data_IF_256846968210
#
_entry.id   IF_256846968210
#
_cell.length_a   1.000
_cell.length_b   1.000
_cell.length_c   1.000
_cell.angle_alpha   90.00
_cell.angle_beta   90.00
_cell.angle_gamma   90.00
#
_symmetry.space_group_name_H-M   'P 1'
#
loop_
_entity.id
_entity.type
_entity.pdbx_description
1 polymer ?
#
# COMPACT_ATOMS: atom_id res chain seq x y z
N UNK A 1 -3.26 -11.79 -1.74
CA UNK A 1 -2.41 -12.04 -0.55
C UNK A 1 -2.74 -13.44 -0.03
N UNK A 2 -1.99 -14.82 0.34
CA UNK A 2 -2.34 -16.37 0.08
C UNK A 2 -2.98 -15.95 1.44
N UNK A 3 -3.92 -16.35 2.03
CA UNK A 3 -4.51 -16.90 3.38
C UNK A 3 -4.47 -17.92 4.10
N UNK A 4 -3.15 -17.66 4.73
CA UNK A 4 -1.92 -18.71 5.03
C UNK A 4 -0.86 -18.20 5.48
N UNK A 5 0.20 -17.57 4.39
CA UNK A 5 0.73 -16.69 4.80
C UNK A 5 1.04 -16.10 6.15
N UNK A 6 2.65 -15.53 6.47
CA UNK A 6 2.34 -14.63 7.86
C UNK A 6 2.34 -13.32 7.57
N UNK A 7 1.75 -12.72 8.51
CA UNK A 7 1.52 -11.18 8.18
C UNK A 7 2.60 -10.21 7.53
N UNK A 8 3.90 -10.66 8.05
CA UNK A 8 5.39 -9.93 7.45
C UNK A 8 5.07 -10.35 5.66
N UNK A 9 4.89 -11.65 5.29
CA UNK A 9 4.73 -11.81 4.15
C UNK A 9 3.92 -11.31 3.50
N UNK A 10 2.40 -11.60 3.85
CA UNK A 10 1.27 -10.75 3.37
C UNK A 10 1.33 -9.38 2.84
N UNK A 11 1.86 -8.46 3.88
CA UNK A 11 2.63 -7.03 3.59
C UNK A 11 3.69 -6.98 2.05
N UNK A 12 4.45 -7.70 2.30
CA UNK A 12 5.55 -8.21 1.15
C UNK A 12 4.79 -8.45 0.10
N UNK A 13 3.97 -9.18 -0.02
CA UNK A 13 3.20 -10.46 -1.45
C UNK A 13 2.33 -8.57 -1.58
N UNK A 14 1.83 -8.02 -0.96
CA UNK A 14 0.93 -6.62 -1.31
C UNK A 14 1.83 -5.85 -2.29
N UNK A 15 2.88 -5.46 -1.49
CA UNK A 15 3.95 -4.33 -2.36
C UNK A 15 4.68 -4.74 -3.56
N UNK A 16 5.19 -6.38 -3.31
CA UNK A 16 4.91 -6.90 -4.54
C UNK A 16 4.29 -7.15 -6.02
N UNK A 17 3.21 -7.04 -5.48
CA UNK A 17 2.02 -7.40 -6.17
C UNK A 17 1.66 -5.78 -7.15
N UNK A 18 1.71 -4.58 -6.23
CA UNK A 18 1.51 -3.44 -7.39
C UNK A 18 2.26 -3.60 -7.93
N UNK A 19 3.85 -3.33 -7.71
CA UNK A 19 4.98 -2.86 -7.98
C UNK A 19 4.85 -3.79 -9.00
N UNK A 20 4.57 -5.12 -9.53
CA UNK A 20 4.56 -5.52 -10.70
C UNK A 20 3.46 -5.37 -11.75
N UNK A 21 2.39 -5.05 -11.19
CA UNK A 21 1.20 -4.33 -11.43
C UNK A 21 1.66 -3.30 -12.62
N UNK A 22 2.37 -2.20 -11.94
CA UNK A 22 2.97 -1.11 -12.67
C UNK A 22 4.47 -1.68 -13.51
N UNK A 23 4.80 -2.65 -13.69
CA UNK A 23 6.09 -2.49 -14.03
C UNK A 23 5.31 -3.53 -15.44
N UNK A 24 4.50 -4.19 -15.13
CA UNK A 24 3.95 -4.63 -16.64
C UNK A 24 2.93 -3.91 -17.18
N UNK A 25 2.06 -2.74 -16.65
CA UNK A 25 1.25 -1.93 -17.04
C UNK A 25 1.33 -0.68 -16.27
N UNK A 26 1.68 -0.02 -16.62
CA UNK A 26 1.83 1.61 -15.48
C UNK A 26 0.49 2.36 -15.87
N UNK A 27 -0.37 1.85 -16.63
CA UNK A 27 -1.96 2.50 -17.22
C UNK A 27 -2.51 2.76 -16.13
N UNK A 28 -3.05 1.55 -15.60
CA UNK A 28 -3.82 1.97 -14.46
C UNK A 28 -3.61 3.03 -13.64
N UNK A 29 -1.79 3.44 -13.23
CA UNK A 29 -1.52 4.15 -11.98
C UNK A 29 -1.68 5.58 -12.75
N UNK A 30 -1.37 5.77 -13.89
CA UNK A 30 -1.70 6.91 -14.69
C UNK A 30 -2.90 7.47 -14.48
N UNK A 31 -3.86 6.68 -14.38
CA UNK A 31 -4.96 7.12 -14.76
C UNK A 31 -5.62 7.73 -13.33
N UNK A 32 -4.84 7.08 -12.41
CA UNK A 32 -5.33 7.99 -10.84
C UNK A 32 -5.23 9.50 -10.52
N UNK A 33 -4.46 10.07 -11.08
CA UNK A 33 -4.81 11.50 -11.24
C UNK A 33 -5.61 12.06 -11.29
N UNK A 34 -6.37 11.50 -12.83
CA UNK A 34 -7.27 11.69 -13.27
C UNK A 34 -8.95 10.88 -12.03
N UNK A 35 -8.71 9.90 -11.82
CA UNK A 35 -9.12 9.34 -10.60
C UNK A 35 -9.66 10.63 -9.83
N UNK A 36 -9.02 11.10 -9.32
CA UNK A 36 -8.79 12.10 -8.07
C UNK A 36 -9.87 13.26 -8.49
N UNK A 37 -9.27 13.82 -9.71
CA UNK A 37 -9.75 14.59 -10.00
C UNK A 37 -11.30 14.76 -10.03
N UNK A 38 -11.81 13.76 -10.85
CA UNK A 38 -13.32 13.50 -10.91
C UNK A 38 -13.71 13.49 -9.35
N UNK A 39 -13.09 12.74 -8.57
CA UNK A 39 -13.75 12.34 -7.43
C UNK A 39 -13.47 14.05 -6.81
N UNK A 40 -12.58 14.59 -6.87
CA UNK A 40 -13.22 16.01 -6.27
C UNK A 40 -14.18 16.98 -7.15
N UNK A 41 -14.63 16.84 -7.97
CA UNK A 41 -15.70 16.70 -9.12
C UNK A 41 -17.20 16.35 -9.01
N UNK A 42 -17.32 15.42 -8.80
CA UNK A 42 -18.40 14.13 -9.28
C UNK A 42 -18.52 13.74 -7.65
N UNK A 43 -19.70 13.75 -7.27
CA UNK A 43 -20.08 12.99 -5.83
C UNK A 43 -20.15 11.38 -5.89
N UNK A 44 -20.72 11.19 -6.75
CA UNK A 44 -21.07 10.21 -6.50
C UNK A 44 -19.82 8.90 -7.38
N UNK A 45 -18.68 9.89 -7.62
CA UNK A 45 -17.59 9.07 -7.87
C UNK A 45 -16.84 8.96 -7.37
N UNK A 46 -16.71 10.22 -6.40
CA UNK A 46 -16.10 10.47 -5.47
C UNK A 46 -16.83 9.09 -3.88
N UNK A 47 -17.79 9.23 -3.99
CA UNK A 47 -18.70 7.76 -3.30
C UNK A 47 -17.83 6.68 -3.41
N UNK A 48 -18.21 5.98 -5.06
CA UNK A 48 -17.68 4.54 -5.01
C UNK A 48 -16.24 4.39 -4.95
N UNK A 49 -15.15 5.43 -5.60
CA UNK A 49 -14.22 5.57 -5.41
C UNK A 49 -13.24 5.30 -3.92
N UNK A 50 -14.25 6.27 -3.04
CA UNK A 50 -14.06 5.90 -1.45
C UNK A 50 -14.66 4.77 -1.41
N UNK A 51 -15.34 3.67 -1.54
CA UNK A 51 -15.76 3.00 -1.31
C UNK A 51 -14.20 1.54 -1.46
N UNK A 52 -13.91 1.92 -2.97
CA UNK A 52 -12.96 1.03 -3.04
C UNK A 52 -11.23 1.29 -2.01
N UNK A 53 -10.88 2.47 -1.90
CA UNK A 53 -10.00 2.93 -0.77
C UNK A 53 -10.56 2.09 0.55
N UNK A 54 -11.45 1.95 1.16
CA UNK A 54 -12.11 1.82 2.39
C UNK A 54 -11.95 0.41 2.06
N UNK A 55 -12.59 -0.63 1.14
CA UNK A 55 -12.19 -1.64 1.58
C UNK A 55 -10.76 -1.97 1.41
N UNK A 56 -10.00 -1.40 0.42
CA UNK A 56 -8.07 -1.86 0.03
C UNK A 56 -7.39 -1.49 1.91
N UNK A 57 -8.21 -0.03 2.57
CA UNK A 57 -7.64 -0.02 4.19
C UNK A 57 -8.04 -1.07 4.40
N UNK A 58 -9.73 -1.37 4.76
CA UNK A 58 -9.67 -2.54 5.52
C UNK A 58 -9.07 -4.01 5.31
N UNK A 59 -8.73 -4.62 4.24
CA UNK A 59 -7.86 -5.09 3.81
C UNK A 59 -6.59 -5.51 4.25
N UNK A 60 -5.59 -4.09 4.53
CA UNK A 60 -4.39 -4.12 5.50
C UNK A 60 -4.47 -3.71 6.87
N UNK A 61 -5.76 -3.57 7.18
CA UNK A 61 -6.02 -3.37 8.69
C UNK A 61 -5.71 -4.55 9.05
N UNK A 62 -6.57 -5.86 8.53
CA UNK A 62 -6.99 -7.34 8.94
C UNK A 62 -5.35 -7.71 8.83
N UNK A 63 -4.63 -7.36 7.94
CA UNK A 63 -3.12 -7.80 8.22
C UNK A 63 -2.62 -7.12 9.52
N UNK A 64 -2.34 -5.80 9.12
CA UNK A 64 -1.91 -5.70 10.82
C UNK A 64 -2.59 -5.62 12.40
N UNK A 65 -3.41 -6.11 12.11
CA UNK A 65 -4.40 -6.64 13.18
C UNK A 65 -3.89 -7.99 13.25
N UNK A 66 -3.65 -8.99 12.68
CA UNK A 66 -3.31 -9.97 12.60
C UNK A 66 -1.98 -10.65 13.09
N UNK A 67 -0.99 -9.63 12.65
CA UNK A 67 0.52 -9.46 12.51
C UNK A 67 0.59 -8.50 14.55
N UNK A 68 -0.29 -7.82 14.68
CA UNK A 68 -0.30 -7.33 16.40
C UNK A 68 -0.95 -8.55 17.32
N UNK A 69 -2.06 -9.74 16.73
CA UNK A 69 -2.12 -10.33 17.67
C UNK A 69 -1.48 -11.55 17.49
N UNK A 70 -0.62 -11.83 16.71
CA UNK A 70 0.17 -12.94 16.43
C UNK A 70 1.48 -12.54 17.27
N UNK A 71 1.38 -11.08 17.85
CA UNK A 71 2.74 -10.48 18.03
C UNK A 71 4.37 -10.88 17.31
N UNK A 72 3.82 -11.14 16.06
CA UNK A 72 4.75 -10.85 14.56
C UNK A 72 4.95 -9.09 14.41
N UNK A 73 3.62 -8.53 14.81
CA UNK A 73 4.04 -6.70 14.94
C UNK A 73 4.24 -6.19 16.60
N UNK A 74 4.58 -5.45 16.17
CA UNK A 74 4.70 -4.25 17.84
C UNK A 74 3.11 -3.90 18.10
N UNK A 75 2.72 -3.46 18.87
CA UNK A 75 1.13 -2.77 19.32
C UNK A 75 1.26 -1.58 18.58
N UNK A 76 0.90 -1.21 17.77
CA UNK A 76 0.48 0.04 17.03
C UNK A 76 -0.94 0.71 16.35
N UNK A 77 -1.11 1.90 16.34
CA UNK A 77 -2.44 1.74 15.71
C UNK A 77 -3.04 1.30 14.39
N UNK A 78 -3.87 0.72 14.32
CA UNK A 78 -3.91 0.02 13.18
C UNK A 78 -4.23 0.27 12.08
N UNK A 79 -5.44 1.60 12.23
CA UNK A 79 -5.65 2.44 11.30
C UNK A 79 -4.85 3.60 10.70
N UNK A 80 -4.02 3.72 11.70
CA UNK A 80 -3.18 4.86 11.11
C UNK A 80 -2.27 4.11 10.47
N UNK A 81 -1.68 3.42 10.67
CA UNK A 81 -0.83 1.90 9.95
C UNK A 81 -1.16 1.56 8.80
N UNK A 82 -2.09 1.11 8.76
CA UNK A 82 -3.07 0.68 7.57
C UNK A 82 -3.04 1.85 6.64
N UNK A 83 -3.28 2.98 6.62
CA UNK A 83 -3.68 4.27 5.75
C UNK A 83 -2.20 4.09 5.31
N UNK A 84 -1.24 4.45 6.35
CA UNK A 84 0.05 5.13 5.82
C UNK A 84 0.94 4.61 5.05
N UNK A 85 0.65 2.62 4.86
CA UNK A 85 0.79 1.73 4.11
C UNK A 85 0.12 2.33 2.67
N UNK A 86 -1.28 2.32 2.40
CA UNK A 86 -1.79 2.82 1.65
C UNK A 86 -0.97 3.46 0.87
N UNK A 87 -0.97 4.43 1.42
CA UNK A 87 -0.48 6.35 0.91
C UNK A 87 0.69 5.47 -0.21
N UNK A 88 1.55 4.78 0.77
CA UNK A 88 3.15 4.19 0.20
C UNK A 88 2.37 3.18 -0.87
N UNK A 89 1.70 2.60 -0.98
CA UNK A 89 1.54 2.29 -2.22
C UNK A 89 1.33 2.80 -3.55
N UNK A 90 -0.07 4.08 -2.89
CA UNK A 90 -0.49 4.63 -4.12
C UNK A 90 0.99 5.90 -4.31
N UNK A 91 1.94 6.07 -3.87
CA UNK A 91 3.03 6.78 -4.32
C UNK A 91 3.98 5.96 -5.37
N UNK A 92 3.36 5.10 -6.08
CA UNK A 92 3.92 4.50 -7.54
C UNK A 92 3.34 5.28 -8.54
N UNK A 93 2.06 6.41 -8.50
CA UNK A 93 1.92 7.20 -9.50
C UNK A 93 3.10 8.25 -9.90
N UNK A 94 3.81 8.48 -8.41
CA UNK A 94 4.54 9.51 -8.53
C UNK A 94 5.80 9.22 -9.73
N UNK A 95 6.19 8.32 -10.15
CA UNK A 95 7.20 7.28 -11.04
C UNK A 95 6.36 7.65 -12.29
N UNK A 96 5.27 7.29 -12.55
CA UNK A 96 3.99 7.90 -14.06
C UNK A 96 4.54 9.24 -14.00
N UNK A 97 4.73 10.01 -13.37
CA UNK A 97 4.34 11.68 -13.60
C UNK A 97 5.86 12.14 -13.64
N UNK A 98 6.98 11.55 -13.06
CA UNK A 98 7.96 12.99 -12.65
C UNK A 98 9.38 11.84 -12.90
N UNK A 99 10.62 12.27 -13.41
CA UNK A 99 12.01 11.87 -13.01
C UNK A 99 12.29 11.60 -11.81
N UNK A 100 12.86 10.55 -11.28
CA UNK A 100 13.52 10.02 -10.02
C UNK A 100 14.52 10.14 -9.83
N UNK A 101 15.51 10.60 -10.99
CA UNK A 101 17.02 10.89 -11.34
C UNK A 101 17.78 9.82 -10.44
N UNK A 102 17.39 8.93 -11.45
CA UNK A 102 18.15 7.54 -11.30
C UNK A 102 17.18 6.41 -10.47
N UNK A 103 15.64 6.77 -9.52
CA UNK A 103 15.83 5.95 -8.04
C UNK A 103 14.86 5.39 -9.63
N UNK A 104 14.61 3.61 -9.45
CA UNK A 104 13.32 2.63 -9.93
C UNK A 104 12.36 3.20 -9.19
N UNK A 105 10.84 2.50 -9.48
CA UNK A 105 9.98 2.74 -9.05
C UNK A 105 9.97 1.28 -7.87
N UNK A 106 10.80 -0.01 -8.67
CA UNK A 106 10.84 -1.13 -7.91
C UNK A 106 11.68 -1.14 -6.36
N UNK A 107 13.12 -0.26 -6.82
CA UNK A 107 13.74 0.18 -5.97
C UNK A 107 13.93 0.67 -4.86
N UNK A 108 12.59 1.81 -5.09
CA UNK A 108 11.81 2.53 -3.97
C UNK A 108 10.34 1.77 -2.90
N UNK A 109 9.75 0.92 -3.90
CA UNK A 109 8.75 0.38 -3.57
C UNK A 109 9.28 -1.05 -2.47
N UNK A 110 10.56 -2.12 -3.12
CA UNK A 110 11.13 -2.63 -2.12
C UNK A 110 11.32 -2.13 -0.78
N UNK A 111 12.42 -0.79 -1.09
CA UNK A 111 13.19 0.09 0.35
C UNK A 111 12.06 0.27 1.08
N UNK A 112 11.00 0.94 0.56
CA UNK A 112 9.78 1.49 1.83
C UNK A 112 9.04 0.35 2.24
N UNK A 113 8.89 -0.93 1.17
CA UNK A 113 8.32 -2.00 2.33
C UNK A 113 9.91 -2.14 3.57
N UNK A 114 10.94 -2.52 3.20
CA UNK A 114 11.28 -2.48 4.28
C UNK A 114 11.34 -1.70 5.50
N UNK A 115 11.85 -0.15 5.21
CA UNK A 115 11.57 0.52 6.23
C UNK A 115 10.12 0.51 7.01
N UNK A 116 9.06 0.11 6.31
CA UNK A 116 7.59 -0.09 7.30
C UNK A 116 8.32 -1.20 7.76
N UNK A 117 8.61 -2.41 7.21
CA UNK A 117 8.78 -3.63 8.24
C UNK A 117 9.36 -3.20 9.27
N UNK A 118 10.45 -2.73 9.57
CA UNK A 118 11.23 -2.52 10.22
C UNK A 118 10.77 -1.89 11.28
N UNK A 119 9.93 -0.59 10.53
CA UNK A 119 8.73 0.16 11.63
C UNK A 119 7.94 -0.85 12.94
N UNK A 120 7.14 -1.46 12.12
CA UNK A 120 6.24 -2.36 12.97
C UNK A 120 6.56 -3.88 13.33
N UNK A 121 8.07 -4.43 12.99
CA UNK A 121 8.10 -5.96 13.37
C UNK A 121 8.66 -5.99 14.56
N UNK A 122 8.11 -6.54 15.63
CA UNK A 122 8.60 -6.62 16.95
C UNK A 122 9.88 -7.29 17.29
N UNK A 123 11.11 -6.89 17.20
CA UNK A 123 12.13 -7.66 17.49
C UNK A 123 12.07 -8.75 18.55
N UNK A 124 12.72 -9.75 18.61
CA UNK A 124 13.05 -10.74 19.62
C UNK A 124 14.07 -9.89 20.32
N UNK A 125 13.12 -9.89 21.69
CA UNK A 125 13.92 -9.39 23.46
C UNK A 125 15.57 -10.19 23.33
#
# INVERSE_FOLDING_TARGET
>A
VEEGASPTQQLKDLFEYFINQYESNPEPFKVLAEFWSIAGKEVDFKNKLQKVYSNFQELIEKIILNGVKSGTFKKVDVKITALSIMVNIESIIWFTLFDAHGVTAQEYIRTITEFILAGIIKKPL
#
